data_IF_386268724566
#
_entry.id   IF_386268724566
#
_cell.length_a   1.000
_cell.length_b   1.000
_cell.length_c   1.000
_cell.angle_alpha   90.00
_cell.angle_beta   90.00
_cell.angle_gamma   90.00
#
_symmetry.space_group_name_H-M   'P 1'
#
loop_
_entity.id
_entity.type
_entity.pdbx_description
1 polymer ?
#
# COMPACT_ATOMS: atom_id res chain seq x y z
N UNK A 1 9.36 14.29 32.09
CA UNK A 1 9.18 13.28 31.23
C UNK A 1 10.52 12.77 31.26
N UNK A 2 11.33 11.73 31.58
CA UNK A 2 12.85 11.55 31.63
C UNK A 2 12.72 10.26 29.90
N UNK A 3 14.45 10.81 29.41
CA UNK A 3 14.31 9.61 28.78
C UNK A 3 14.55 8.21 29.19
N UNK A 4 14.90 8.37 30.89
CA UNK A 4 14.82 6.77 31.20
C UNK A 4 13.48 6.21 31.18
N UNK A 5 12.45 7.06 31.48
CA UNK A 5 11.26 5.95 31.51
C UNK A 5 10.77 5.73 30.23
N UNK A 6 10.83 6.27 28.95
CA UNK A 6 10.90 5.32 27.75
C UNK A 6 11.71 4.51 27.32
N UNK A 7 12.84 4.51 28.21
CA UNK A 7 14.00 3.50 27.43
C UNK A 7 13.50 1.85 28.20
N UNK A 8 12.89 2.08 29.33
CA UNK A 8 12.28 1.15 30.74
C UNK A 8 11.23 1.06 29.99
N UNK A 9 10.37 1.44 29.52
CA UNK A 9 8.93 0.94 29.28
C UNK A 9 8.68 0.65 27.41
N UNK A 10 9.66 0.40 26.99
CA UNK A 10 10.03 -0.04 25.89
C UNK A 10 10.89 -1.39 25.78
N UNK A 11 11.46 -1.79 26.61
CA UNK A 11 12.53 -2.32 26.90
C UNK A 11 11.47 -4.04 26.85
N UNK A 12 12.80 -4.86 26.40
CA UNK A 12 11.77 -6.37 25.73
C UNK A 12 11.36 -7.14 27.34
N UNK A 13 11.77 -6.47 28.24
CA UNK A 13 11.40 -7.17 29.59
C UNK A 13 10.67 -6.10 30.78
N UNK A 14 9.67 -5.06 30.07
CA UNK A 14 9.49 -3.61 31.06
C UNK A 14 8.45 -3.77 31.42
N UNK A 15 7.84 -5.14 31.60
CA UNK A 15 6.69 -5.68 32.42
C UNK A 15 7.04 -6.58 33.70
N UNK A 16 8.40 -7.26 33.23
CA UNK A 16 8.60 -8.07 34.02
C UNK A 16 10.18 -8.25 34.37
N UNK A 17 10.85 -7.27 35.00
CA UNK A 17 12.38 -6.79 35.20
C UNK A 17 12.73 -7.93 36.19
N UNK A 18 13.92 -8.42 35.80
CA UNK A 18 14.55 -9.16 37.10
C UNK A 18 15.85 -8.49 37.54
N UNK A 19 16.32 -9.48 38.08
CA UNK A 19 17.98 -8.90 39.05
C UNK A 19 18.98 -9.05 37.89
N UNK A 20 18.86 -10.18 37.40
CA UNK A 20 20.00 -10.11 36.65
C UNK A 20 20.87 -9.55 35.21
N UNK A 21 19.06 -8.90 34.82
CA UNK A 21 19.02 -8.19 33.52
C UNK A 21 17.89 -6.86 33.60
N UNK A 22 17.23 -6.68 34.52
CA UNK A 22 16.15 -5.28 35.04
C UNK A 22 15.38 -5.57 34.02
N UNK A 23 14.95 -4.58 33.06
CA UNK A 23 13.90 -4.23 32.36
C UNK A 23 14.89 -5.33 30.51
N UNK A 24 15.78 -6.04 30.36
CA UNK A 24 16.45 -6.81 29.20
C UNK A 24 16.68 -5.46 28.27
N UNK A 25 16.54 -6.01 27.37
CA UNK A 25 17.03 -5.22 25.85
C UNK A 25 16.51 -4.17 25.84
N UNK A 26 17.05 -2.84 25.48
CA UNK A 26 16.72 -1.57 25.01
C UNK A 26 16.21 -1.86 23.84
N UNK A 27 14.69 -1.49 23.44
CA UNK A 27 14.53 -0.78 21.98
C UNK A 27 14.44 0.32 21.81
N UNK A 28 15.55 0.89 21.09
CA UNK A 28 15.72 2.28 21.06
C UNK A 28 15.07 3.00 19.57
N UNK A 29 14.37 2.49 19.07
CA UNK A 29 13.55 2.75 18.21
C UNK A 29 12.23 3.18 18.07
N UNK A 30 11.87 2.05 19.11
CA UNK A 30 10.64 1.93 20.35
C UNK A 30 10.90 3.38 21.43
N UNK A 31 11.61 3.27 21.96
CA UNK A 31 11.86 4.65 22.89
C UNK A 31 12.25 5.85 22.15
N UNK A 32 12.15 6.06 21.06
CA UNK A 32 12.73 7.49 20.40
C UNK A 32 10.68 7.98 19.88
N UNK A 33 9.87 6.76 19.83
CA UNK A 33 8.64 7.34 19.63
C UNK A 33 7.95 7.20 20.54
N UNK A 34 8.05 6.75 21.88
CA UNK A 34 7.21 6.19 23.36
C UNK A 34 5.80 6.84 23.33
N UNK A 35 6.35 8.53 23.12
CA UNK A 35 4.85 9.45 22.96
C UNK A 35 4.42 9.36 21.89
N UNK A 36 4.35 8.76 20.86
CA UNK A 36 3.52 9.05 19.95
C UNK A 36 2.54 8.43 19.72
N UNK A 37 1.77 8.28 20.46
CA UNK A 37 0.39 7.86 20.78
C UNK A 37 -0.10 8.18 18.84
N UNK A 38 -0.05 6.92 18.25
CA UNK A 38 -1.39 6.92 16.91
C UNK A 38 -0.40 7.28 15.36
N UNK A 39 1.21 6.73 15.45
CA UNK A 39 1.71 7.18 14.43
C UNK A 39 2.15 5.70 13.90
N UNK A 40 1.21 4.45 13.86
CA UNK A 40 1.96 3.45 12.97
C UNK A 40 3.05 3.65 11.75
N UNK A 41 4.30 3.91 12.16
CA UNK A 41 5.46 4.36 11.75
C UNK A 41 5.72 2.90 10.61
N UNK A 42 4.70 3.36 9.54
CA UNK A 42 4.94 2.05 8.10
C UNK A 42 6.21 2.53 7.46
N UNK A 43 6.96 1.55 8.05
CA UNK A 43 8.14 1.49 7.17
C UNK A 43 7.97 1.09 5.88
N UNK A 44 8.39 2.31 5.27
CA UNK A 44 8.04 2.77 3.75
C UNK A 44 9.30 2.55 2.93
N UNK A 45 9.03 1.35 2.98
CA UNK A 45 9.83 0.63 2.09
C UNK A 45 10.19 1.62 0.93
N UNK A 46 11.58 1.38 -0.07
CA UNK A 46 11.42 1.82 -1.40
C UNK A 46 10.64 1.50 -1.95
N UNK A 47 9.27 1.88 -2.20
CA UNK A 47 8.65 1.17 -3.13
C UNK A 47 9.04 1.17 -4.46
N UNK A 48 9.25 0.37 -5.10
CA UNK A 48 9.41 -0.04 -6.43
C UNK A 48 8.82 0.43 -7.77
N UNK A 49 7.35 0.68 -7.20
CA UNK A 49 5.79 0.43 -7.92
C UNK A 49 5.34 0.83 -6.85
N UNK A 50 4.58 2.05 -7.73
CA UNK A 50 3.23 2.81 -7.18
C UNK A 50 2.24 2.85 -7.70
N UNK A 51 0.98 2.86 -7.31
CA UNK A 51 -0.29 2.98 -8.29
C UNK A 51 -0.62 4.33 -8.20
N UNK A 52 -0.98 5.44 -8.94
CA UNK A 52 -1.66 6.64 -8.87
C UNK A 52 -3.35 6.28 -8.56
N UNK A 53 -3.74 7.58 -7.96
CA UNK A 53 -5.22 7.84 -8.14
C UNK A 53 -6.04 7.88 -9.40
N UNK A 54 -7.11 6.74 -9.80
CA UNK A 54 -7.39 6.32 -10.86
C UNK A 54 -7.90 8.16 -11.36
N UNK A 55 -7.69 8.24 -12.10
CA UNK A 55 -8.61 9.78 -12.64
C UNK A 55 -9.53 9.93 -14.47
N UNK A 56 -10.29 10.29 -14.46
CA UNK A 56 -11.48 10.72 -13.65
C UNK A 56 -12.19 9.71 -12.52
N UNK A 57 -12.07 9.82 -10.94
CA UNK A 57 -13.44 9.19 -10.40
C UNK A 57 -13.88 9.70 -9.59
N UNK A 58 -15.31 9.56 -9.61
CA UNK A 58 -16.28 8.47 -10.73
C UNK A 58 -15.61 9.59 -12.27
N UNK A 59 -15.67 7.93 -12.75
CA UNK A 59 -15.74 8.05 -14.14
C UNK A 59 -16.84 7.62 -15.22
N UNK A 60 -16.54 8.36 -16.34
CA UNK A 60 -17.90 7.78 -17.60
C UNK A 60 -17.04 7.70 -18.93
N UNK A 61 -16.63 7.15 -20.35
CA UNK A 61 -17.01 6.13 -19.47
C UNK A 61 -15.79 5.25 -19.12
N UNK A 62 -14.65 6.02 -19.27
CA UNK A 62 -13.10 5.64 -19.44
C UNK A 62 -12.19 6.44 -18.22
N UNK A 63 -11.42 5.28 -17.28
CA UNK A 63 -10.05 6.31 -16.43
C UNK A 63 -9.23 5.71 -16.98
N UNK A 64 -8.16 7.18 -16.35
CA UNK A 64 -6.91 7.04 -16.41
C UNK A 64 -6.41 5.75 -15.38
N UNK A 65 -5.67 4.76 -15.21
CA UNK A 65 -4.75 4.22 -14.41
C UNK A 65 -3.30 4.24 -14.84
N UNK A 66 -2.42 5.19 -13.87
CA UNK A 66 -0.96 5.48 -13.70
C UNK A 66 -0.43 4.56 -12.73
N UNK A 67 0.72 4.01 -13.36
CA UNK A 67 1.65 3.31 -12.85
C UNK A 67 2.96 3.81 -12.43
N UNK A 68 3.62 4.12 -11.40
CA UNK A 68 5.30 4.04 -11.88
C UNK A 68 6.14 3.15 -11.12
N UNK A 69 6.85 3.14 -12.24
CA UNK A 69 8.09 2.07 -11.70
C UNK A 69 9.39 2.19 -11.69
N UNK A 70 10.26 2.39 -10.46
CA UNK A 70 12.03 2.37 -10.38
C UNK A 70 12.65 1.05 -11.14
N UNK A 71 12.08 -0.01 -11.04
CA UNK A 71 12.80 -1.62 -11.62
C UNK A 71 11.99 -1.60 -12.20
N UNK A 72 12.33 -2.56 -13.69
CA UNK A 72 11.75 -3.59 -14.53
C UNK A 72 11.24 -4.35 -13.53
N UNK A 73 10.08 -5.14 -13.43
CA UNK A 73 9.29 -6.31 -13.49
C UNK A 73 7.91 -6.68 -14.18
N UNK A 74 7.41 -8.00 -14.14
CA UNK A 74 6.35 -8.41 -14.84
C UNK A 74 4.97 -7.58 -13.50
N UNK A 75 4.15 -6.81 -14.68
CA UNK A 75 2.94 -6.67 -14.07
C UNK A 75 1.70 -6.89 -14.42
N UNK A 76 0.70 -7.07 -13.79
CA UNK A 76 0.03 -6.97 -13.93
C UNK A 76 -1.40 -6.41 -13.34
N UNK A 77 -2.00 -5.69 -14.12
CA UNK A 77 -3.27 -5.08 -13.92
C UNK A 77 -4.44 -5.34 -14.42
N UNK A 78 -5.38 -5.62 -12.89
CA UNK A 78 -6.94 -6.12 -13.11
C UNK A 78 -7.86 -5.63 -12.78
N UNK A 79 -8.91 -5.52 -13.15
CA UNK A 79 -10.52 -5.08 -12.67
C UNK A 79 -11.67 -6.27 -12.46
N UNK A 80 -12.23 -5.61 -11.13
CA UNK A 80 -12.90 -6.75 -10.27
C UNK A 80 -13.66 -5.94 -10.25
N UNK A 81 -15.26 -6.44 -10.13
CA UNK A 81 -16.13 -5.96 -10.06
C UNK A 81 -16.12 -6.36 -7.93
N UNK A 82 -17.11 -5.82 -7.26
CA UNK A 82 -17.59 -5.67 -5.85
C UNK A 82 -17.87 -6.87 -5.41
N UNK A 83 -18.05 -7.95 -6.70
CA UNK A 83 -18.37 -9.41 -5.56
C UNK A 83 -17.00 -10.43 -5.83
N UNK A 84 -15.57 -9.61 -6.47
CA UNK A 84 -15.15 -10.32 -6.73
C UNK A 84 -14.52 -11.33 -8.17
N UNK A 85 -15.21 -11.13 -9.20
CA UNK A 85 -15.54 -11.59 -10.29
C UNK A 85 -14.27 -10.68 -11.57
N UNK A 86 -13.69 -11.27 -11.56
CA UNK A 86 -12.30 -10.91 -12.68
C UNK A 86 -13.12 -10.36 -14.38
N UNK A 87 -13.20 -9.33 -14.24
CA UNK A 87 -14.00 -8.41 -15.30
C UNK A 87 -13.16 -8.23 -16.59
N UNK A 88 -12.23 -7.68 -16.59
CA UNK A 88 -11.02 -7.78 -17.32
C UNK A 88 -9.31 -7.19 -17.23
N UNK A 89 -8.47 -7.94 -17.98
CA UNK A 89 -6.63 -7.80 -17.66
C UNK A 89 -6.73 -6.64 -18.14
N UNK A 90 -6.03 -5.57 -18.07
CA UNK A 90 -5.86 -4.37 -18.94
C UNK A 90 -4.22 -4.39 -19.21
N UNK A 91 -3.21 -4.86 -18.47
CA UNK A 91 -1.88 -5.26 -18.87
C UNK A 91 -1.24 -6.55 -17.88
N UNK A 92 -0.29 -7.22 -19.02
CA UNK A 92 0.07 -8.44 -18.46
C UNK A 92 1.65 -9.00 -18.78
N UNK A 93 2.25 -7.68 -18.63
CA UNK A 93 3.88 -7.93 -19.70
C UNK A 93 4.83 -7.19 -18.25
N UNK A 94 5.87 -7.19 -19.12
CA UNK A 94 7.36 -7.01 -18.53
C UNK A 94 7.32 -5.40 -18.44
N UNK A 95 7.47 -4.57 -17.19
CA UNK A 95 7.29 -3.06 -17.72
C UNK A 95 9.35 -2.51 -17.46
N UNK A 96 9.01 -1.65 -17.66
CA UNK A 96 10.18 -0.71 -17.62
C UNK A 96 10.38 -0.02 -16.53
N UNK A 97 11.72 0.90 -16.43
CA UNK A 97 11.61 2.43 -15.61
C UNK A 97 11.24 3.47 -15.77
N UNK A 98 9.95 3.69 -15.36
CA UNK A 98 9.33 5.08 -15.87
C UNK A 98 7.53 4.79 -15.85
N UNK A 99 6.91 6.27 -16.12
CA UNK A 99 5.79 6.01 -15.83
C UNK A 99 4.74 5.53 -16.83
N UNK A 100 4.02 4.55 -16.48
CA UNK A 100 3.15 4.06 -17.94
C UNK A 100 1.44 4.38 -17.29
N UNK A 101 0.83 4.93 -18.38
CA UNK A 101 -0.41 5.09 -18.20
C UNK A 101 -1.62 3.76 -18.80
N UNK A 102 -2.56 3.71 -18.26
CA UNK A 102 -3.49 2.62 -19.16
C UNK A 102 -4.97 3.24 -18.61
N UNK A 103 -5.43 3.13 -20.20
CA UNK A 103 -6.89 3.38 -19.99
C UNK A 103 -7.83 2.26 -20.35
N UNK A 104 -8.60 2.24 -19.36
CA UNK A 104 -9.91 1.36 -18.90
C UNK A 104 -11.45 1.78 -19.54
N UNK A 105 -11.68 1.27 -20.87
CA UNK A 105 -12.66 2.03 -21.45
C UNK A 105 -13.75 1.18 -20.48
N UNK A 106 -15.19 1.35 -19.92
CA UNK A 106 -15.77 0.49 -19.00
C UNK A 106 -17.58 0.60 -19.83
N UNK A 107 -17.44 1.12 -21.05
CA UNK A 107 -18.43 1.49 -22.22
C UNK A 107 -19.88 0.36 -21.90
N UNK A 108 -19.27 -0.91 -21.91
CA UNK A 108 -20.00 -2.31 -22.09
C UNK A 108 -20.42 -2.72 -20.71
N UNK A 109 -19.63 -1.92 -19.33
CA UNK A 109 -20.13 -2.16 -17.98
C UNK A 109 -21.10 -1.67 -17.43
N UNK A 110 -21.68 -2.19 -16.36
CA UNK A 110 -22.82 -1.11 -15.69
C UNK A 110 -22.40 -0.56 -14.77
N UNK A 111 -23.22 0.62 -14.68
CA UNK A 111 -22.61 1.48 -13.31
C UNK A 111 -22.54 0.73 -12.05
N UNK A 112 -21.61 1.33 -11.11
CA UNK A 112 -21.20 0.44 -9.95
C UNK A 112 -19.53 0.92 -9.50
N UNK A 113 -19.39 0.02 -8.65
CA UNK A 113 -17.95 -0.07 -7.93
C UNK A 113 -17.82 -0.72 -8.39
N UNK A 114 -16.12 -0.82 -9.01
CA UNK A 114 -14.96 -1.49 -9.43
C UNK A 114 -13.61 -1.68 -9.06
N UNK A 115 -12.40 -2.56 -8.42
CA UNK A 115 -11.38 -2.94 -7.88
C UNK A 115 -10.44 -2.89 -9.16
N UNK A 116 -9.83 -1.86 -8.94
CA UNK A 116 -8.22 -2.05 -9.60
C UNK A 116 -7.40 -2.49 -9.17
N UNK A 117 -7.09 -3.73 -9.50
CA UNK A 117 -5.74 -4.31 -8.58
C UNK A 117 -4.36 -4.36 -9.58
N UNK A 118 -3.16 -3.59 -9.11
CA UNK A 118 -1.95 -4.19 -9.64
C UNK A 118 -0.90 -4.92 -9.01
N UNK A 119 -0.56 -5.86 -9.54
CA UNK A 119 0.51 -6.09 -8.87
C UNK A 119 1.87 -6.46 -9.53
N UNK A 120 3.14 -6.16 -9.10
CA UNK A 120 4.50 -6.23 -9.26
C UNK A 120 5.02 -6.79 -8.27
N UNK A 121 5.95 -8.01 -8.37
CA UNK A 121 6.88 -9.12 -7.83
C UNK A 121 5.80 -9.24 -6.94
N UNK A 122 6.12 -8.65 -5.73
CA UNK A 122 6.04 -9.50 -4.55
C UNK A 122 4.77 -8.04 -3.91
N UNK A 123 4.66 -7.06 -4.83
CA UNK A 123 3.67 -5.80 -4.00
C UNK A 123 2.72 -5.77 -5.59
N UNK A 124 1.47 -6.06 -3.60
CA UNK A 124 0.41 -5.74 -4.70
C UNK A 124 -0.57 -4.90 -3.80
N UNK A 125 -0.79 -3.12 -5.10
CA UNK A 125 -2.11 -2.30 -4.70
C UNK A 125 -3.49 -2.70 -5.41
N UNK A 126 -4.01 -1.47 -4.68
CA UNK A 126 -5.68 -2.13 -4.77
C UNK A 126 -5.88 -0.66 -4.88
N UNK A 127 -7.17 -0.06 -5.71
CA UNK A 127 -8.14 0.83 -5.73
C UNK A 127 -9.53 0.72 -5.96
N UNK A 128 -10.04 1.26 -5.67
CA UNK A 128 -11.81 1.54 -5.43
C UNK A 128 -11.75 2.63 -6.76
N UNK A 129 -12.68 2.32 -8.07
CA UNK A 129 -13.39 3.14 -8.61
C UNK A 129 -14.58 3.08 -9.06
N UNK A 130 -15.00 4.08 -9.27
CA UNK A 130 -16.78 4.26 -9.69
C UNK A 130 -17.15 4.96 -10.66
N UNK A 131 -17.63 3.58 -11.31
CA UNK A 131 -18.40 4.46 -13.03
C UNK A 131 -19.68 5.18 -12.86
N UNK A 132 -20.13 5.98 -13.24
CA UNK A 132 -21.57 6.65 -13.33
C UNK A 132 -21.80 6.94 -14.37
N UNK A 133 -22.89 6.25 -15.33
CA UNK A 133 -23.29 6.87 -16.65
C UNK A 133 -24.14 7.99 -16.04
#
# INVERSE_FOLDING_TARGET
MEVREALMMTASQADMPNNDYGHGLVDIWSALFYNSSGSTITTQHPQFFSLDEAYPNPFNPAVTLSVSMTKLSLINITIFDISGRLITTICNEVLGIGNHQFIWDATVQPNGIYIVRSAAGQTILSQKITLIK
#
